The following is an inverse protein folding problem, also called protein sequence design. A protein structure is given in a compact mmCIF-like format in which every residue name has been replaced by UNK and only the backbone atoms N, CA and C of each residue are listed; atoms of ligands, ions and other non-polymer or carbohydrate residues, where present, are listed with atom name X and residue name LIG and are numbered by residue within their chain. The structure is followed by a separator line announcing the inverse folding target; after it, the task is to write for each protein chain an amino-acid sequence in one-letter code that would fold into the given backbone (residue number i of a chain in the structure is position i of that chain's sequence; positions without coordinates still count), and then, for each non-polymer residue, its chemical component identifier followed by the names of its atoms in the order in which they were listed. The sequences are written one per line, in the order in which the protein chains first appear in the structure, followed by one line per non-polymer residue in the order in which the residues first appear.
data_IF_916296833470
#
_entry.id   IF_916296833470
#
_cell.length_a   1.000
_cell.length_b   1.000
_cell.length_c   1.000
_cell.angle_alpha   90.00
_cell.angle_beta   90.00
_cell.angle_gamma   90.00
#
_symmetry.space_group_name_H-M   'P 1'
#
loop_
_entity.id
_entity.type
_entity.pdbx_description
1 polymer ?
#
# COMPACT_ATOMS: atom_id res chain seq x y z
N UNK A 1 -15.47 -49.78 -23.85
CA UNK A 1 -14.32 -48.76 -22.96
C UNK A 1 -14.28 -49.70 -21.67
N UNK A 2 -12.74 -49.71 -22.11
CA UNK A 2 -12.80 -50.96 -20.71
C UNK A 2 -12.65 -50.20 -19.36
N UNK A 3 -12.76 -51.45 -18.36
CA UNK A 3 -12.38 -50.98 -17.48
C UNK A 3 -10.47 -50.45 -16.67
N UNK A 4 -10.05 -51.19 -17.32
CA UNK A 4 -8.56 -50.77 -17.56
C UNK A 4 -8.16 -49.47 -17.74
N UNK A 5 -9.06 -48.90 -18.87
CA UNK A 5 -8.42 -47.85 -19.41
C UNK A 5 -9.52 -46.43 -18.04
N UNK A 6 -10.21 -47.15 -17.46
CA UNK A 6 -11.19 -46.12 -16.41
C UNK A 6 -9.69 -46.10 -15.10
N UNK A 7 -9.55 -47.54 -14.81
CA UNK A 7 -8.32 -47.51 -13.71
C UNK A 7 -7.47 -47.00 -13.95
N UNK A 8 -6.81 -46.93 -15.32
CA UNK A 8 -5.41 -45.85 -15.69
C UNK A 8 -5.86 -44.44 -15.24
N UNK A 9 -6.93 -43.86 -15.53
CA UNK A 9 -6.83 -42.59 -16.23
C UNK A 9 -7.57 -42.15 -14.23
N UNK A 10 -7.73 -43.22 -13.48
CA UNK A 10 -8.09 -42.63 -12.12
C UNK A 10 -6.54 -42.76 -11.48
N UNK A 11 -6.08 -43.79 -11.51
CA UNK A 11 -4.24 -43.76 -11.32
C UNK A 11 -3.46 -42.78 -11.29
N UNK A 12 -3.25 -42.10 -12.95
CA UNK A 12 -2.86 -41.26 -13.14
C UNK A 12 -3.19 -40.23 -12.66
N UNK A 13 -4.60 -39.82 -12.23
CA UNK A 13 -4.87 -38.63 -11.53
C UNK A 13 -4.52 -38.54 -10.56
N UNK A 14 -4.52 -39.73 -9.45
CA UNK A 14 -4.27 -39.73 -8.40
C UNK A 14 -2.46 -39.28 -8.44
N UNK A 15 -1.75 -39.89 -9.57
CA UNK A 15 -0.57 -39.70 -9.44
C UNK A 15 -0.23 -38.41 -9.71
N UNK A 16 -0.33 -37.41 -10.60
CA UNK A 16 -0.38 -36.27 -10.73
C UNK A 16 -0.54 -35.36 -9.88
N UNK A 17 -1.82 -35.63 -8.91
CA UNK A 17 -2.62 -34.95 -7.97
C UNK A 17 -1.51 -34.57 -6.39
N UNK A 18 -0.87 -35.35 -6.31
CA UNK A 18 0.78 -34.97 -5.05
C UNK A 18 1.43 -33.67 -5.85
N UNK A 19 1.93 -33.93 -6.78
CA UNK A 19 2.54 -32.96 -6.96
C UNK A 19 1.97 -31.19 -7.57
N UNK A 20 0.83 -31.58 -8.49
CA UNK A 20 0.07 -30.59 -8.59
C UNK A 20 -0.30 -29.68 -7.64
N UNK A 21 -1.09 -30.16 -6.39
CA UNK A 21 -1.16 -29.58 -5.23
C UNK A 21 -0.06 -29.00 -4.20
N UNK A 22 1.00 -29.59 -4.27
CA UNK A 22 2.52 -29.43 -3.48
C UNK A 22 2.95 -27.78 -4.11
N UNK A 23 2.82 -27.99 -5.43
CA UNK A 23 3.13 -26.50 -6.16
C UNK A 23 2.21 -25.48 -6.30
N UNK A 24 0.90 -26.08 -5.66
CA UNK A 24 -0.57 -25.08 -5.43
C UNK A 24 -0.15 -24.57 -3.84
N UNK A 25 0.22 -25.57 -3.01
CA UNK A 25 0.47 -25.34 -1.70
C UNK A 25 1.71 -24.08 -1.84
N UNK A 26 2.80 -24.38 -2.46
CA UNK A 26 3.73 -23.17 -2.68
C UNK A 26 3.36 -21.94 -2.94
N UNK A 27 2.55 -22.34 -4.49
CA UNK A 27 1.70 -21.17 -5.04
C UNK A 27 1.20 -20.20 -3.90
N UNK A 28 0.24 -20.74 -2.66
CA UNK A 28 -0.51 -20.04 -2.01
C UNK A 28 0.30 -19.10 -0.65
N UNK A 29 1.45 -20.30 -0.36
CA UNK A 29 2.36 -19.83 0.97
C UNK A 29 3.02 -18.39 0.40
N UNK A 30 3.89 -18.56 -0.68
CA UNK A 30 4.71 -17.57 -1.26
C UNK A 30 3.49 -16.36 -1.54
N UNK A 31 2.50 -16.44 -2.19
CA UNK A 31 1.49 -15.62 -1.95
C UNK A 31 1.34 -14.69 -1.00
N UNK A 32 0.83 -15.24 0.07
CA UNK A 32 0.51 -15.20 1.17
C UNK A 32 1.53 -14.41 2.19
N UNK A 33 2.89 -15.37 2.07
CA UNK A 33 4.17 -14.06 2.94
C UNK A 33 4.44 -13.23 2.29
N UNK A 34 4.11 -13.06 0.90
CA UNK A 34 4.81 -11.51 0.36
C UNK A 34 3.36 -10.80 0.62
N UNK A 35 2.30 -11.29 0.42
CA UNK A 35 1.35 -10.04 0.76
C UNK A 35 1.64 -9.77 2.79
N UNK A 36 1.99 -10.10 3.75
CA UNK A 36 2.28 -10.07 4.77
C UNK A 36 3.40 -9.59 4.93
N UNK A 37 4.39 -9.35 3.78
CA UNK A 37 5.58 -8.56 3.81
C UNK A 37 4.93 -7.17 3.82
N UNK A 38 4.15 -6.89 2.40
CA UNK A 38 3.82 -5.57 2.05
C UNK A 38 2.69 -4.82 2.94
N UNK A 39 1.83 -5.74 4.09
CA UNK A 39 1.47 -5.44 4.55
C UNK A 39 1.99 -4.60 6.11
N UNK A 40 3.14 -5.10 6.22
CA UNK A 40 4.02 -4.62 7.09
C UNK A 40 4.82 -3.57 6.38
N UNK A 41 5.27 -2.93 5.27
CA UNK A 41 5.76 -1.97 4.72
C UNK A 41 4.82 -1.22 4.71
N UNK A 42 3.33 -1.32 4.52
CA UNK A 42 2.41 -0.55 4.66
C UNK A 42 1.99 0.20 5.66
N UNK A 43 2.19 -0.27 6.67
CA UNK A 43 2.59 -0.32 8.05
C UNK A 43 3.14 1.27 8.58
N UNK A 44 4.21 0.79 8.30
CA UNK A 44 5.39 1.29 8.52
C UNK A 44 5.70 2.68 7.60
N UNK A 45 4.91 2.79 6.61
CA UNK A 45 4.44 4.00 6.12
C UNK A 45 3.42 4.95 6.79
N UNK A 46 2.20 4.32 6.88
CA UNK A 46 1.78 5.12 7.43
C UNK A 46 1.98 5.80 9.10
N UNK A 47 3.23 4.91 9.15
CA UNK A 47 3.93 5.65 10.85
C UNK A 47 4.43 6.82 10.44
N UNK A 48 5.44 6.80 9.45
CA UNK A 48 5.53 7.86 8.61
C UNK A 48 4.92 8.91 8.32
N UNK A 49 4.57 8.51 7.61
CA UNK A 49 3.15 9.96 7.65
C UNK A 49 2.30 10.86 8.81
N UNK A 50 2.00 9.57 9.56
CA UNK A 50 1.91 9.84 11.32
C UNK A 50 2.87 10.98 11.70
N UNK A 51 4.35 10.28 11.80
CA UNK A 51 5.20 11.51 12.43
C UNK A 51 5.45 12.75 11.50
N UNK A 52 5.52 12.84 10.37
CA UNK A 52 5.69 14.12 9.42
C UNK A 52 4.32 14.98 9.14
N UNK A 53 3.84 14.38 9.85
CA UNK A 53 2.34 15.29 9.88
C UNK A 53 2.08 15.74 11.18
N UNK A 54 2.60 15.23 12.48
CA UNK A 54 2.84 15.94 13.88
C UNK A 54 3.82 16.97 13.64
N UNK A 55 4.83 16.59 12.91
CA UNK A 55 6.23 17.41 12.82
C UNK A 55 5.30 18.72 12.32
N UNK A 56 5.14 18.87 11.64
CA UNK A 56 4.28 19.76 10.13
C UNK A 56 3.59 20.78 11.40
N UNK A 57 2.73 20.08 11.85
CA UNK A 57 1.79 20.47 12.86
C UNK A 57 2.10 21.59 14.32
N UNK A 58 3.38 20.23 14.51
CA UNK A 58 3.78 20.86 15.58
C UNK A 58 5.01 22.33 15.68
N UNK A 59 5.20 21.88 14.54
CA UNK A 59 6.47 23.73 13.85
C UNK A 59 5.25 24.35 13.55
N UNK A 60 4.41 24.79 13.14
CA UNK A 60 3.01 25.63 12.68
C UNK A 60 2.55 26.15 13.98
N UNK A 61 2.42 25.04 15.36
CA UNK A 61 1.73 25.33 16.36
C UNK A 61 2.84 26.85 17.23
N UNK A 62 4.08 26.49 17.15
CA UNK A 62 5.10 27.05 18.09
C UNK A 62 5.64 28.19 17.53
N UNK A 63 4.79 28.84 16.25
CA UNK A 63 5.35 30.36 15.96
C UNK A 63 6.96 30.40 16.28
N UNK A 64 7.51 29.15 15.81
CA UNK A 64 9.22 29.56 15.67
C UNK A 64 9.61 30.42 14.16
N UNK A 65 10.12 31.40 13.93
CA UNK A 65 10.57 32.26 12.71
C UNK A 65 10.60 30.92 11.40
N UNK A 66 10.46 32.11 10.34
CA UNK A 66 9.65 31.12 9.01
C UNK A 66 10.85 29.90 8.94
N UNK A 67 12.16 30.22 9.00
CA UNK A 67 13.18 29.36 8.45
C UNK A 67 13.13 28.19 9.10
N UNK A 68 12.27 27.89 10.07
CA UNK A 68 12.47 26.28 11.28
C UNK A 68 11.55 25.76 10.42
N UNK A 69 10.62 26.35 10.12
CA UNK A 69 8.88 25.91 8.95
C UNK A 69 9.42 25.55 7.90
N UNK A 70 9.80 26.60 7.07
CA UNK A 70 9.72 26.12 6.07
C UNK A 70 11.08 24.50 5.75
N UNK A 71 12.63 24.21 6.59
CA UNK A 71 12.92 23.48 6.63
C UNK A 71 11.84 21.94 7.06
N UNK A 72 11.01 22.08 8.10
CA UNK A 72 10.37 21.36 7.98
C UNK A 72 8.79 20.75 7.12
N UNK A 73 8.71 22.04 6.43
CA UNK A 73 8.04 21.65 4.86
C UNK A 73 8.38 21.08 4.22
N UNK A 74 9.63 21.57 3.84
CA UNK A 74 10.90 21.07 2.99
C UNK A 74 10.82 19.54 3.04
N UNK A 75 11.15 18.77 4.22
CA UNK A 75 11.18 17.60 4.62
C UNK A 75 10.05 16.42 4.52
N UNK A 76 9.00 17.60 4.73
CA UNK A 76 7.50 17.01 4.10
C UNK A 76 7.36 16.78 2.59
N UNK A 77 7.50 17.89 2.17
CA UNK A 77 7.97 17.36 0.35
C UNK A 77 8.71 16.74 -0.32
N UNK A 78 9.72 16.39 0.60
CA UNK A 78 10.31 15.40 0.20
C UNK A 78 10.13 13.94 0.63
N UNK A 79 9.75 13.64 1.72
CA UNK A 79 8.85 12.62 1.75
C UNK A 79 7.85 11.78 0.78
N UNK A 80 6.97 13.12 0.73
CA UNK A 80 5.62 12.86 -0.37
C UNK A 80 6.14 12.25 -1.48
N UNK A 81 7.42 12.84 -1.92
CA UNK A 81 7.76 12.41 -3.48
C UNK A 81 8.81 11.06 -3.13
N UNK A 82 9.25 10.90 -2.13
CA UNK A 82 9.94 9.26 -1.73
C UNK A 82 8.63 8.43 -1.81
N UNK A 83 7.64 9.01 -0.83
CA UNK A 83 6.84 7.88 -0.43
C UNK A 83 5.78 7.36 -2.25
N UNK A 84 5.57 8.86 -2.77
CA UNK A 84 4.91 8.26 -3.86
C UNK A 84 5.75 7.18 -4.79
N UNK A 85 6.62 7.58 -4.87
CA UNK A 85 7.57 6.22 -5.38
C UNK A 85 7.32 4.50 -4.92
N UNK A 86 7.63 4.78 -3.57
CA UNK A 86 7.66 3.31 -2.63
C UNK A 86 5.96 2.58 -3.21
N UNK A 87 5.17 3.76 -2.42
CA UNK A 87 3.90 3.06 -3.04
C UNK A 87 3.22 2.67 -4.33
N UNK A 88 4.12 3.37 -5.72
CA UNK A 88 3.63 2.93 -7.09
C UNK A 88 4.52 1.42 -6.64
N UNK A 89 6.09 1.10 -6.78
CA UNK A 89 6.63 -0.18 -6.30
C UNK A 89 5.85 -1.08 -5.87
N UNK A 90 5.20 -0.80 -4.60
CA UNK A 90 4.45 -1.91 -3.95
C UNK A 90 2.63 -2.14 -4.19
N UNK A 91 2.26 -1.45 -5.33
CA UNK A 91 1.19 -1.79 -6.35
C UNK A 91 1.74 -2.50 -7.19
N UNK A 92 2.96 -2.18 -7.85
CA UNK A 92 3.46 -3.39 -8.57
C UNK A 92 3.23 -4.80 -8.38
N UNK A 93 3.85 -5.08 -7.01
CA UNK A 93 4.14 -6.09 -6.36
C UNK A 93 2.80 -6.94 -5.66
N UNK A 94 2.09 -5.72 -5.05
CA UNK A 94 0.75 -6.33 -5.40
C UNK A 94 -0.47 -7.04 -6.44
N UNK A 95 0.01 -6.13 -7.44
CA UNK A 95 -0.07 -6.67 -8.69
C UNK A 95 0.34 -8.25 -9.52
N UNK A 96 1.49 -8.52 -8.91
CA UNK A 96 2.12 -10.07 -9.20
C UNK A 96 1.41 -10.79 -8.32
N UNK A 97 1.45 -10.47 -7.09
CA UNK A 97 0.87 -11.51 -6.10
C UNK A 97 -0.43 -11.81 -6.23
N UNK A 98 -1.43 -10.74 -6.80
CA UNK A 98 -2.75 -10.88 -7.49
C UNK A 98 -2.52 -12.06 -8.57
N UNK A 99 -1.61 -11.78 -9.62
CA UNK A 99 -1.28 -12.69 -10.92
C UNK A 99 -0.75 -14.56 -10.07
N UNK A 100 -0.47 -14.68 -9.37
CA UNK A 100 0.20 -15.63 -8.83
C UNK A 100 -1.00 -16.38 -8.17
N UNK A 101 -1.75 -15.51 -7.19
CA UNK A 101 -2.66 -16.31 -6.79
C UNK A 101 -4.24 -16.22 -8.01
N UNK A 102 -4.29 -15.61 -9.23
CA UNK A 102 -5.14 -15.60 -9.79
C UNK A 102 -4.84 -16.86 -10.63
N UNK A 103 -3.78 -17.23 -11.15
CA UNK A 103 -3.57 -18.36 -12.01
C UNK A 103 -3.53 -19.63 -11.22
N UNK A 104 -4.16 -20.00 -9.96
CA UNK A 104 -3.80 -20.83 -9.04
C UNK A 104 -5.58 -21.61 -9.99
N UNK A 105 -5.93 -22.71 -10.13
CA UNK A 105 -7.23 -23.29 -10.78
C UNK A 105 -8.08 -23.61 -9.82
N UNK A 106 -9.10 -23.46 -9.26
CA UNK A 106 -10.09 -23.73 -8.34
C UNK A 106 -10.71 -24.97 -8.30
N UNK A 107 -10.46 -25.73 -9.46
CA UNK A 107 -10.74 -26.49 -9.80
C UNK A 107 -10.22 -28.24 -9.50
N UNK A 108 -11.07 -28.57 -8.04
CA UNK A 108 -10.92 -29.96 -7.48
C UNK A 108 -9.83 -29.46 -6.17
N UNK A 109 -10.47 -27.98 -5.76
CA UNK A 109 -10.29 -27.74 -4.63
C UNK A 109 -10.84 -27.72 -2.91
N UNK A 110 -10.40 -27.85 -2.08
CA UNK A 110 -11.25 -28.21 -0.72
C UNK A 110 -12.04 -26.98 -0.43
N UNK A 111 -12.90 -26.91 0.06
CA UNK A 111 -13.74 -26.16 0.94
C UNK A 111 -12.80 -24.73 1.63
N UNK A 112 -12.04 -25.14 2.27
CA UNK A 112 -11.15 -24.58 2.98
C UNK A 112 -9.87 -23.82 2.36
N UNK A 113 -9.32 -24.43 1.57
CA UNK A 113 -8.31 -24.13 0.44
C UNK A 113 -9.31 -22.61 0.06
N UNK A 114 -10.11 -22.71 -0.60
CA UNK A 114 -10.94 -22.21 -1.35
C UNK A 114 -11.62 -20.75 -0.57
N UNK A 115 -11.80 -20.75 0.57
CA UNK A 115 -12.12 -20.01 1.63
C UNK A 115 -10.57 -18.99 1.81
N UNK A 116 -9.34 -19.56 1.94
CA UNK A 116 -8.40 -19.05 2.04
C UNK A 116 -7.68 -18.15 0.91
N UNK A 117 -7.63 -18.80 -0.81
CA UNK A 117 -8.01 -17.73 -1.42
C UNK A 117 -9.24 -16.62 -1.97
N UNK A 118 -10.08 -16.94 -1.27
CA UNK A 118 -11.14 -15.76 -1.33
C UNK A 118 -10.62 -14.60 -0.16
N UNK A 119 -10.79 -15.24 0.79
CA UNK A 119 -9.62 -14.17 1.86
C UNK A 119 -8.86 -13.33 1.36
N UNK A 120 -7.12 -13.84 0.50
CA UNK A 120 -6.83 -13.43 -0.01
C UNK A 120 -6.97 -12.66 -1.24
N UNK A 121 -7.82 -12.93 -2.00
CA UNK A 121 -8.18 -11.75 -2.57
C UNK A 121 -8.63 -10.65 -2.22
N UNK A 122 -9.58 -10.84 -1.30
CA UNK A 122 -10.01 -9.56 -0.16
C UNK A 122 -8.93 -8.72 0.14
N UNK A 123 -7.97 -9.38 0.67
CA UNK A 123 -6.60 -8.50 1.07
C UNK A 123 -5.88 -7.87 -0.24
N UNK A 124 -5.69 -8.64 -1.40
CA UNK A 124 -4.94 -7.80 -2.31
C UNK A 124 -5.81 -6.54 -2.55
N UNK A 125 -7.26 -6.91 -2.91
CA UNK A 125 -8.26 -5.51 -3.21
C UNK A 125 -7.99 -4.29 -2.33
N UNK A 126 -8.12 -4.49 -0.55
CA UNK A 126 -8.17 -3.67 0.38
C UNK A 126 -6.80 -3.00 0.20
N UNK A 127 -5.76 -3.90 -0.04
CA UNK A 127 -4.00 -3.69 -0.04
C UNK A 127 -4.31 -3.00 -1.46
N UNK A 128 -5.00 -2.92 -2.38
CA UNK A 128 -4.41 -2.20 -3.61
C UNK A 128 -5.58 -0.70 -3.72
N UNK A 129 -6.61 -0.92 -2.64
CA UNK A 129 -7.22 0.17 -2.69
C UNK A 129 -6.41 1.04 -1.22
N UNK A 130 -6.02 0.84 -0.27
CA UNK A 130 -5.27 1.53 0.51
C UNK A 130 -3.81 2.11 -0.65
N UNK A 131 -3.65 1.80 -1.24
CA UNK A 131 -2.42 2.50 -1.81
C UNK A 131 -2.56 3.45 -2.90
N UNK A 132 -3.92 3.21 -3.04
CA UNK A 132 -4.75 4.12 -4.33
C UNK A 132 -4.95 5.08 -3.15
N UNK A 133 -5.82 5.23 -2.26
CA UNK A 133 -5.44 6.79 -1.22
C UNK A 133 -4.95 6.99 -0.81
N UNK A 134 -3.47 6.25 -0.36
CA UNK A 134 -2.21 6.74 -0.40
C UNK A 134 -1.25 8.16 -1.90
N UNK A 135 -1.89 7.36 -2.92
CA UNK A 135 -1.26 8.25 -3.50
C UNK A 135 -2.08 9.21 -3.88
N UNK A 136 -3.73 9.36 -3.55
CA UNK A 136 -4.26 10.72 -4.26
C UNK A 136 -3.95 11.70 -2.41
N UNK A 137 -4.23 11.08 -1.70
CA UNK A 137 -3.57 11.88 -0.79
C UNK A 137 -2.35 12.77 -0.93
N UNK A 138 -1.00 11.63 -1.16
CA UNK A 138 0.09 12.47 -1.89
C UNK A 138 0.16 13.43 -3.30
N UNK A 139 -1.01 13.31 -3.57
CA UNK A 139 -0.97 14.64 -5.37
C UNK A 139 -1.59 15.47 -4.83
N UNK A 140 -2.39 15.38 -3.29
CA UNK A 140 -2.64 16.88 -3.48
C UNK A 140 -1.93 18.00 -3.00
N UNK A 141 -2.37 19.14 -4.31
CA UNK A 141 -1.20 20.22 -4.30
C UNK A 141 -0.97 20.48 -2.99
N UNK A 142 -0.14 21.13 -2.64
CA UNK A 142 0.60 21.64 -1.73
C UNK A 142 0.63 23.43 -1.63
N UNK A 143 -0.51 23.91 -1.48
CA UNK A 143 -1.69 24.87 -1.98
C UNK A 143 -0.02 26.10 -1.82
N UNK A 144 0.59 26.22 -2.47
CA UNK A 144 1.92 28.07 -1.95
C UNK A 144 0.60 28.79 -1.48
N UNK A 145 -0.64 29.06 -1.61
CA UNK A 145 -1.39 30.32 -1.21
C UNK A 145 -1.90 29.97 0.59
N UNK A 146 -0.99 28.53 1.09
CA UNK A 146 -1.00 28.91 2.68
C UNK A 146 0.46 29.46 3.06
N UNK A 147 1.19 29.82 2.06
CA UNK A 147 2.54 30.03 2.53
C UNK A 147 2.18 31.42 2.31
N UNK A 148 2.26 31.74 1.07
CA UNK A 148 1.81 33.14 0.93
C UNK A 148 0.75 33.38 1.72
N UNK A 149 -0.22 33.64 2.25
CA UNK A 149 -1.32 34.10 2.69
C UNK A 149 -0.53 34.24 4.34
N UNK A 150 0.33 33.40 4.71
CA UNK A 150 1.14 33.61 6.07
C UNK A 150 1.92 34.12 5.78
N UNK A 151 2.47 34.50 4.87
CA UNK A 151 3.76 35.72 4.70
C UNK A 151 3.44 37.25 4.90
N UNK A 152 1.70 37.33 3.82
CA UNK A 152 1.47 38.16 3.82
C UNK A 152 0.50 38.54 4.88
N UNK A 153 0.39 38.43 5.84
CA UNK A 153 -0.46 38.79 7.09
C UNK A 153 0.31 39.60 8.36
N UNK A 154 1.76 40.34 7.73
CA UNK A 154 2.72 40.14 8.80
C UNK A 154 3.10 42.24 8.55
N UNK A 155 2.62 42.48 7.29
CA UNK A 155 2.42 43.78 6.78
C UNK A 155 1.21 45.17 7.12
N UNK A 156 0.76 45.03 7.59
CA UNK A 156 -0.56 45.73 7.95
C UNK A 156 -0.69 45.87 9.17
N UNK A 157 0.34 45.92 10.40
CA UNK A 157 0.37 46.78 11.52
C UNK A 157 1.08 47.99 12.01
N UNK A 158 1.35 48.90 11.23
CA UNK A 158 2.35 49.63 11.25
C UNK A 158 1.39 51.21 10.95
N UNK A 159 0.44 51.74 11.72
CA UNK A 159 0.39 53.26 11.54
C UNK A 159 0.25 53.47 12.60
N UNK A 160 1.15 54.20 12.96
CA UNK A 160 1.53 55.39 14.76
C UNK A 160 0.12 55.77 14.72
N UNK A 161 -0.40 56.09 16.03
CA UNK A 161 -1.28 57.73 16.05
C UNK A 161 -0.07 58.57 16.39
N UNK A 162 0.37 60.01 15.65
CA UNK A 162 0.59 61.41 16.51
C UNK A 162 -0.75 61.89 16.29
N UNK A 163 -0.62 62.89 17.67
CA UNK A 163 -1.63 63.72 18.15
C UNK A 163 -1.34 65.35 17.01
#
# INVERSE_FOLDING_TARGET
MCVDDLLKLNLTQQALSPHQHEEWVDGLLDGSLRLIDVCGVLRDLMSQIKEHVRDLQSSLRRRKGDSSTEIVIAKYISFRKTMKKDVKKLIATVKQIEKRIGGLSLLGLDHHMSSVIRVLREVVVATTSIFHLLLSFMSSPTTRSLVSRLLHTNDSSLQRPTC
#
